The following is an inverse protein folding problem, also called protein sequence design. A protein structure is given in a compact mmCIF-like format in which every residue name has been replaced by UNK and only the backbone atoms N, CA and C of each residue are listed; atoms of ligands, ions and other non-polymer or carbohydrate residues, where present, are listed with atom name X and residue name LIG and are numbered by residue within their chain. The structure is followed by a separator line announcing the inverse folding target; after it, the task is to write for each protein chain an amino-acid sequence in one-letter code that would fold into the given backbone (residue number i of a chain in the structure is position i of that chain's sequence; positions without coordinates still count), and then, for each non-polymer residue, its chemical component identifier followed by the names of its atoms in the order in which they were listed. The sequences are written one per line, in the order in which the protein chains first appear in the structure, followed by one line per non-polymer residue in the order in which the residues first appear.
data_IF_514508493855
#
_entry.id   IF_514508493855
#
_cell.length_a   1.000
_cell.length_b   1.000
_cell.length_c   1.000
_cell.angle_alpha   90.00
_cell.angle_beta   90.00
_cell.angle_gamma   90.00
#
_symmetry.space_group_name_H-M   'P 1'
#
loop_
_entity.id
_entity.type
_entity.pdbx_description
1 polymer ?
#
# COMPACT_ATOMS: atom_id res chain seq x y z
N UNK A 1 6.36 9.61 -2.87
CA UNK A 1 5.99 8.70 -2.16
C UNK A 1 4.58 9.18 -2.24
N UNK A 2 3.37 8.80 -2.83
CA UNK A 2 2.02 9.19 -2.27
C UNK A 2 1.43 8.61 -1.73
N UNK A 3 0.50 9.95 -0.79
CA UNK A 3 -0.52 10.03 0.11
C UNK A 3 -2.14 9.89 -0.14
N UNK A 4 -2.47 8.58 0.36
CA UNK A 4 -3.88 8.82 0.46
C UNK A 4 -4.26 8.62 1.37
N UNK A 5 -6.13 9.63 1.62
CA UNK A 5 -6.99 9.59 2.91
C UNK A 5 -8.17 9.29 2.29
N UNK A 6 -8.71 7.85 2.68
CA UNK A 6 -10.25 7.55 1.93
C UNK A 6 -10.83 7.52 3.10
N UNK A 7 -11.64 8.87 3.34
CA UNK A 7 -12.35 9.12 4.44
C UNK A 7 -14.40 8.60 4.48
N UNK A 8 -14.24 7.60 4.94
CA UNK A 8 -15.49 6.16 5.17
C UNK A 8 -16.86 7.37 5.80
N UNK A 9 -16.48 8.52 6.22
CA UNK A 9 -17.66 9.14 6.87
C UNK A 9 -18.37 10.51 5.86
N UNK A 10 -17.74 10.79 5.21
CA UNK A 10 -18.34 11.45 4.21
C UNK A 10 -18.70 11.41 2.43
N UNK A 11 -18.36 10.42 2.40
CA UNK A 11 -17.91 9.57 0.74
C UNK A 11 -17.27 10.64 -0.40
N UNK A 12 -15.95 11.45 0.82
CA UNK A 12 -15.19 11.96 -0.12
C UNK A 12 -13.64 11.38 -0.42
N UNK A 13 -13.11 11.60 -1.43
CA UNK A 13 -11.70 10.62 -1.53
C UNK A 13 -11.01 12.07 -1.74
N UNK A 14 -10.02 12.14 -0.91
CA UNK A 14 -8.80 13.39 -1.23
C UNK A 14 -7.56 12.75 -1.46
N UNK A 15 -7.08 13.21 -2.66
CA UNK A 15 -6.01 13.34 -3.52
C UNK A 15 -5.19 14.06 -3.59
N UNK A 16 -3.41 13.71 -3.33
CA UNK A 16 -2.33 14.49 -3.29
C UNK A 16 -1.87 14.64 -4.79
N UNK A 17 -2.21 15.99 -5.51
CA UNK A 17 -1.14 15.88 -6.98
C UNK A 17 -0.17 16.42 -6.54
N UNK A 18 1.37 16.11 -7.10
CA UNK A 18 2.67 17.27 -6.67
C UNK A 18 2.22 18.24 -7.90
N UNK A 19 1.49 18.75 -8.25
CA UNK A 19 1.64 20.05 -8.57
C UNK A 19 0.11 20.97 -8.87
N UNK A 20 0.33 21.94 -7.88
CA UNK A 20 -1.04 23.40 -8.83
C UNK A 20 0.35 24.36 -8.12
N UNK A 21 0.91 25.31 -8.41
CA UNK A 21 1.51 25.76 -7.66
C UNK A 21 0.61 27.61 -8.47
N UNK A 22 -0.64 27.97 -7.91
CA UNK A 22 -1.40 29.22 -8.64
C UNK A 22 -1.04 30.53 -8.09
N UNK A 23 -0.05 31.59 -8.15
CA UNK A 23 -0.56 33.16 -7.74
C UNK A 23 -2.44 32.98 -8.12
N UNK A 24 -3.05 32.96 -6.87
CA UNK A 24 -4.12 33.94 -6.53
C UNK A 24 -4.32 33.58 -5.48
N UNK A 25 -4.74 34.51 -4.74
CA UNK A 25 -4.96 34.14 -2.80
C UNK A 25 -6.85 33.74 -3.20
N UNK A 26 -6.94 32.48 -2.54
CA UNK A 26 -8.25 32.40 -1.33
C UNK A 26 -7.93 30.72 -1.50
N UNK A 27 -7.12 30.48 -0.45
CA UNK A 27 -7.34 28.79 0.09
C UNK A 27 -7.04 27.90 -0.53
N UNK A 28 -5.94 27.49 -1.75
CA UNK A 28 -5.20 26.06 -2.56
C UNK A 28 -4.73 25.77 -1.37
N UNK A 29 -5.55 24.23 -1.09
CA UNK A 29 -5.19 22.93 -0.88
C UNK A 29 -4.61 22.21 -1.90
N UNK A 30 -3.44 21.76 -1.42
CA UNK A 30 -2.52 21.09 -1.94
C UNK A 30 -3.31 19.34 -2.98
N UNK A 31 -4.56 19.65 -2.44
CA UNK A 31 -5.26 18.32 -2.74
C UNK A 31 -6.09 18.33 -3.55
N UNK A 32 -6.55 17.55 -3.95
CA UNK A 32 -7.75 17.50 -5.17
C UNK A 32 -8.85 16.71 -4.38
N UNK A 33 -10.03 17.17 -4.14
CA UNK A 33 -11.50 16.60 -3.59
C UNK A 33 -12.40 16.30 -4.56
N UNK A 34 -12.57 15.21 -4.75
CA UNK A 34 -13.70 14.32 -5.30
C UNK A 34 -14.70 13.55 -4.99
N UNK A 35 -15.83 14.42 -5.08
CA UNK A 35 -17.24 13.31 -4.79
C UNK A 35 -17.08 11.73 -5.09
N UNK A 36 -17.56 10.96 -4.75
CA UNK A 36 -18.06 9.66 -4.88
C UNK A 36 -18.28 9.73 -6.45
N UNK A 37 -19.64 10.16 -6.50
CA UNK A 37 -20.02 10.17 -8.10
C UNK A 37 -18.84 10.68 -9.48
N UNK A 38 -18.53 11.46 -8.72
CA UNK A 38 -17.19 11.81 -9.81
C UNK A 38 -15.97 11.02 -10.10
N UNK A 39 -15.59 10.51 -8.99
CA UNK A 39 -14.36 9.43 -8.33
C UNK A 39 -14.79 8.27 -9.19
N UNK A 40 -15.96 7.96 -9.08
CA UNK A 40 -16.16 6.57 -10.08
C UNK A 40 -16.38 6.52 -11.37
N UNK A 41 -16.58 7.55 -11.71
CA UNK A 41 -16.81 7.77 -13.49
C UNK A 41 -15.62 7.51 -13.78
N UNK A 42 -14.07 8.06 -12.97
CA UNK A 42 -12.81 7.74 -13.75
C UNK A 42 -12.79 6.22 -13.97
N UNK A 43 -13.57 5.33 -13.54
CA UNK A 43 -13.74 4.01 -13.68
C UNK A 43 -14.59 3.55 -14.81
N UNK A 44 -15.38 4.36 -15.11
CA UNK A 44 -16.69 3.71 -15.42
C UNK A 44 -16.60 2.96 -17.18
N UNK A 45 -15.72 2.90 -17.73
CA UNK A 45 -15.31 2.30 -19.44
C UNK A 45 -14.20 1.50 -19.17
N UNK A 46 -14.43 1.13 -17.78
CA UNK A 46 -12.89 -0.22 -17.60
C UNK A 46 -13.36 -1.43 -17.35
N UNK A 47 -12.78 -2.37 -17.73
CA UNK A 47 -13.22 -3.86 -17.28
C UNK A 47 -12.81 -4.18 -16.30
N UNK A 48 -13.90 -4.51 -15.21
CA UNK A 48 -13.78 -4.96 -14.07
C UNK A 48 -12.77 -6.09 -13.68
N UNK A 49 -11.83 -5.73 -13.58
CA UNK A 49 -10.49 -7.47 -13.13
C UNK A 49 -10.89 -8.00 -12.01
N UNK A 50 -12.05 -7.74 -11.19
CA UNK A 50 -12.60 -8.96 -10.30
C UNK A 50 -13.64 -9.43 -10.36
N UNK A 51 -13.94 -10.65 -9.92
CA UNK A 51 -14.85 -11.49 -10.27
C UNK A 51 -15.56 -11.44 -8.54
N UNK A 52 -17.07 -12.22 -8.24
CA UNK A 52 -17.30 -12.26 -7.15
C UNK A 52 -16.44 -13.13 -5.80
N UNK A 53 -15.80 -14.68 -6.93
CA UNK A 53 -15.33 -15.41 -6.30
C UNK A 53 -13.69 -14.36 -5.28
N UNK A 54 -13.35 -13.70 -6.04
CA UNK A 54 -11.92 -12.80 -5.89
C UNK A 54 -12.60 -11.67 -4.36
N UNK A 55 -13.91 -11.29 -4.64
CA UNK A 55 -13.87 -10.63 -3.62
C UNK A 55 -14.30 -11.42 -2.51
N UNK A 56 -14.66 -12.81 -2.45
CA UNK A 56 -14.87 -13.88 -1.12
C UNK A 56 -13.72 -13.81 -1.12
N UNK A 57 -12.77 -14.82 -1.44
CA UNK A 57 -11.26 -14.40 -1.00
C UNK A 57 -10.86 -13.20 -0.43
N UNK A 58 -11.11 -12.03 -0.67
CA UNK A 58 -10.73 -10.95 -0.44
C UNK A 58 -11.54 -10.41 0.92
N UNK A 59 -12.86 -10.85 1.38
CA UNK A 59 -13.48 -10.20 2.35
C UNK A 59 -12.51 -10.81 3.83
N UNK A 60 -11.88 -10.28 4.58
CA UNK A 60 -11.61 -10.39 5.99
C UNK A 60 -13.24 -10.70 6.71
N UNK A 61 -12.65 -11.00 7.57
CA UNK A 61 -13.80 -11.32 9.10
C UNK A 61 -14.24 -9.76 8.98
N UNK A 62 -14.94 -9.40 8.71
CA UNK A 62 -15.88 -8.40 9.40
C UNK A 62 -15.86 -6.92 8.47
N UNK A 63 -15.30 -7.05 7.03
CA UNK A 63 -15.25 -5.72 6.13
C UNK A 63 -16.42 -5.68 5.10
N UNK A 64 -17.15 -4.90 5.05
CA UNK A 64 -18.08 -4.57 3.71
C UNK A 64 -17.98 -4.39 2.30
N UNK A 65 -16.59 -5.68 2.18
CA UNK A 65 -16.27 -5.22 0.73
C UNK A 65 -16.96 -6.18 -0.23
N UNK A 66 -17.67 -5.44 -1.30
CA UNK A 66 -18.81 -5.72 -1.95
C UNK A 66 -18.14 -5.23 -3.68
N UNK A 67 -18.87 -6.02 -4.62
CA UNK A 67 -18.73 -5.30 -5.93
C UNK A 67 -18.98 -4.37 -6.23
N UNK A 68 -19.56 -3.61 -5.54
CA UNK A 68 -19.91 -1.88 -6.02
C UNK A 68 -19.07 -1.32 -5.10
N UNK A 69 -18.37 -1.07 -4.39
CA UNK A 69 -17.43 -0.42 -3.49
C UNK A 69 -15.94 -0.78 -4.51
N UNK A 70 -15.81 -2.03 -5.35
CA UNK A 70 -14.57 -2.47 -6.00
C UNK A 70 -14.44 -1.55 -7.33
N UNK A 71 -16.19 -1.47 -7.61
CA UNK A 71 -15.89 -0.44 -9.04
C UNK A 71 -15.89 0.59 -8.90
N UNK A 72 -16.41 1.11 -7.95
CA UNK A 72 -16.94 2.77 -7.81
C UNK A 72 -15.87 3.16 -6.91
N UNK A 73 -14.69 2.47 -6.11
CA UNK A 73 -13.85 2.80 -5.62
C UNK A 73 -12.38 2.80 -5.39
N UNK A 74 -12.67 1.44 -5.78
CA UNK A 74 -11.29 0.61 -5.99
C UNK A 74 -10.47 0.46 -7.13
N UNK A 75 -11.48 0.36 -8.35
CA UNK A 75 -10.97 0.40 -9.66
C UNK A 75 -10.27 2.14 -10.09
N UNK A 76 -11.40 2.68 -10.24
CA UNK A 76 -10.37 4.36 -10.49
C UNK A 76 -8.79 4.42 -9.40
N UNK A 77 -8.93 4.09 -8.37
CA UNK A 77 -7.39 3.80 -7.69
C UNK A 77 -6.32 2.91 -8.05
N UNK A 78 -7.00 1.75 -8.24
CA UNK A 78 -5.97 0.92 -8.82
C UNK A 78 -5.57 1.59 -10.19
N UNK A 79 -6.09 2.11 -11.56
CA UNK A 79 -5.53 2.72 -11.95
C UNK A 79 -4.94 4.09 -12.20
N UNK A 80 -5.06 4.84 -11.54
CA UNK A 80 -4.71 6.00 -11.07
C UNK A 80 -3.07 5.29 -10.73
N UNK A 81 -2.81 4.65 -9.67
CA UNK A 81 -1.78 3.67 -9.06
C UNK A 81 -1.34 2.98 -10.62
N UNK A 82 -1.75 2.69 -11.34
CA UNK A 82 -0.54 1.52 -12.50
C UNK A 82 -0.28 3.16 -13.32
N UNK A 83 -1.02 4.26 -13.68
CA UNK A 83 -0.58 5.18 -13.91
C UNK A 83 0.75 5.86 -13.50
N UNK A 84 1.20 6.07 -12.26
CA UNK A 84 1.90 6.44 -11.46
C UNK A 84 3.12 5.35 -11.82
N UNK A 85 2.68 4.43 -11.53
CA UNK A 85 3.49 3.38 -11.92
C UNK A 85 4.23 2.94 -13.37
N UNK A 86 4.01 3.17 -14.23
CA UNK A 86 4.37 3.57 -15.60
C UNK A 86 4.88 5.23 -16.31
N UNK A 87 4.68 6.04 -15.77
CA UNK A 87 5.46 7.14 -15.57
C UNK A 87 6.72 7.12 -14.99
N UNK A 88 6.78 6.76 -13.35
CA UNK A 88 8.06 6.45 -13.19
C UNK A 88 8.97 5.65 -13.35
N UNK A 89 8.46 4.74 -14.33
CA UNK A 89 9.20 3.58 -15.14
C UNK A 89 9.91 4.35 -16.07
N UNK A 90 9.15 4.95 -16.54
CA UNK A 90 9.07 5.74 -18.11
C UNK A 90 10.34 6.44 -17.72
N UNK A 91 9.97 7.65 -16.43
CA UNK A 91 11.37 8.62 -16.17
C UNK A 91 12.57 7.73 -15.71
N UNK A 92 12.08 6.88 -14.91
CA UNK A 92 13.38 6.27 -14.47
C UNK A 92 14.16 5.27 -15.58
N UNK A 93 13.68 4.75 -16.42
CA UNK A 93 14.07 4.61 -17.77
C UNK A 93 15.34 5.55 -18.94
N UNK A 94 14.33 6.62 -18.96
CA UNK A 94 15.24 8.02 -19.38
C UNK A 94 16.19 8.62 -18.62
N UNK A 95 15.87 8.45 -17.39
CA UNK A 95 17.57 8.81 -16.58
C UNK A 95 18.21 7.81 -15.94
N UNK A 96 18.62 6.72 -16.39
CA UNK A 96 19.14 5.39 -16.79
C UNK A 96 20.29 6.02 -17.82
N UNK A 97 19.29 5.40 -19.16
CA UNK A 97 19.65 6.26 -20.56
C UNK A 97 20.95 7.66 -20.68
N UNK A 98 20.21 8.39 -20.36
CA UNK A 98 20.91 9.52 -20.21
C UNK A 98 22.58 9.35 -19.06
N UNK A 99 22.11 8.82 -18.15
CA UNK A 99 23.20 8.54 -16.95
C UNK A 99 24.72 8.04 -17.42
N UNK A 100 23.80 7.23 -18.75
CA UNK A 100 24.81 5.82 -19.29
C UNK A 100 25.06 4.20 -18.22
N UNK A 101 23.89 4.54 -17.12
CA UNK A 101 24.16 3.59 -16.38
C UNK A 101 23.33 2.40 -16.88
N UNK A 102 23.92 1.24 -16.73
CA UNK A 102 23.29 -0.43 -16.95
C UNK A 102 22.11 -0.82 -15.36
N UNK A 103 21.47 0.38 -14.95
CA UNK A 103 20.71 0.03 -13.91
C UNK A 103 19.09 -0.94 -13.65
N UNK A 104 19.25 -1.66 -13.03
CA UNK A 104 18.42 -3.15 -13.00
C UNK A 104 16.91 -2.32 -12.62
N UNK A 105 15.83 -2.59 -12.58
CA UNK A 105 14.40 -1.67 -12.73
C UNK A 105 14.34 -1.62 -11.30
N UNK A 106 14.15 -0.66 -10.67
CA UNK A 106 13.52 0.04 -9.32
C UNK A 106 12.05 -0.52 -9.15
N UNK A 107 11.95 -0.94 -7.92
CA UNK A 107 10.66 -1.49 -7.85
C UNK A 107 9.90 -0.41 -7.23
N UNK A 108 8.49 0.27 -7.06
CA UNK A 108 7.40 1.01 -7.38
C UNK A 108 7.14 0.54 -5.76
N UNK A 109 7.40 1.78 -4.83
CA UNK A 109 6.63 1.24 -3.47
C UNK A 109 5.88 1.95 -3.08
N UNK A 110 4.76 1.76 -2.71
CA UNK A 110 3.16 2.25 -2.07
C UNK A 110 3.06 1.97 -0.80
N UNK A 111 3.10 2.73 0.23
CA UNK A 111 2.45 2.95 1.27
C UNK A 111 1.08 3.10 1.96
N UNK A 112 0.61 2.09 2.48
CA UNK A 112 -0.74 2.29 2.89
C UNK A 112 -0.91 2.37 4.61
N UNK A 113 -1.05 3.97 4.99
CA UNK A 113 -1.20 4.17 6.15
C UNK A 113 -2.35 4.58 6.87
N UNK A 114 -2.67 4.36 7.69
CA UNK A 114 -4.33 4.79 8.35
C UNK A 114 -4.43 4.75 9.87
N UNK A 115 -5.53 4.49 10.74
CA UNK A 115 -5.29 4.64 12.82
C UNK A 115 -5.61 2.82 12.23
N UNK A 116 -5.29 2.28 13.48
CA UNK A 116 -5.35 0.94 13.96
C UNK A 116 -6.99 0.32 13.89
N UNK A 117 -7.50 -0.69 13.08
CA UNK A 117 -8.45 -0.69 12.78
C UNK A 117 -9.27 -0.61 11.74
N UNK A 118 -8.61 0.40 11.00
CA UNK A 118 -9.53 1.32 9.53
C UNK A 118 -10.28 0.18 8.79
N UNK A 119 -9.25 -1.53 8.37
CA UNK A 119 -9.49 -1.42 7.27
C UNK A 119 -8.02 -1.69 5.89
N UNK A 120 -6.67 -1.22 6.57
CA UNK A 120 -5.41 -1.09 5.53
C UNK A 120 -5.10 -2.61 5.19
N UNK A 121 -5.23 -3.42 5.98
CA UNK A 121 -5.02 -4.44 5.83
C UNK A 121 -5.93 -5.43 4.64
N UNK A 122 -6.80 -5.06 4.82
CA UNK A 122 -8.28 -5.49 3.33
C UNK A 122 -7.65 -4.49 2.22
N UNK A 123 -7.49 -3.10 2.68
CA UNK A 123 -7.03 -2.55 1.52
C UNK A 123 -5.78 -3.00 0.63
N UNK A 124 -5.17 -3.06 1.58
CA UNK A 124 -3.53 -3.62 0.59
C UNK A 124 -4.09 -4.92 -0.14
N UNK A 125 -4.35 -5.38 0.27
CA UNK A 125 -4.79 -6.96 -0.24
C UNK A 125 -5.31 -6.57 -1.49
N UNK A 126 -6.53 -5.95 -1.62
CA UNK A 126 -7.39 -5.49 -2.68
C UNK A 126 -6.41 -4.85 -3.94
N UNK A 127 -6.04 -3.92 -3.35
CA UNK A 127 -5.26 -3.24 -4.17
C UNK A 127 -3.90 -3.84 -4.82
N UNK A 128 -3.24 -5.17 -4.09
CA UNK A 128 -2.25 -6.00 -4.91
C UNK A 128 -3.06 -6.81 -5.79
N UNK A 129 -4.14 -7.50 -5.25
CA UNK A 129 -4.73 -7.94 -6.18
C UNK A 129 -5.13 -7.34 -7.90
N UNK A 130 -5.67 -5.92 -7.61
CA UNK A 130 -5.81 -5.66 -8.65
C UNK A 130 -5.31 -4.57 -9.35
N UNK A 131 -3.88 -4.78 -9.36
CA UNK A 131 -2.19 -4.25 -9.86
C UNK A 131 -1.58 -5.51 -10.45
N UNK A 132 -1.96 -6.79 -9.76
CA UNK A 132 -1.59 -7.75 -10.42
C UNK A 132 -2.00 -7.86 -11.76
N UNK A 133 -3.37 -7.25 -11.95
CA UNK A 133 -4.11 -7.51 -12.97
C UNK A 133 -3.56 -6.68 -14.22
N UNK A 134 -3.11 -6.01 -13.90
CA UNK A 134 -2.67 -4.57 -15.41
C UNK A 134 -1.70 -4.72 -15.89
N UNK A 135 -1.53 -4.97 -16.86
CA UNK A 135 -0.25 -4.95 -17.92
C UNK A 135 0.63 -3.86 -17.52
N UNK A 136 2.02 -4.90 -17.16
CA UNK A 136 3.00 -4.06 -16.76
C UNK A 136 3.24 -4.04 -15.36
N UNK A 137 2.47 -4.64 -14.61
CA UNK A 137 3.16 -4.77 -13.20
C UNK A 137 2.35 -5.84 -12.40
N UNK A 138 2.69 -7.08 -13.39
CA UNK A 138 2.44 -8.39 -12.74
C UNK A 138 3.26 -9.32 -11.40
N UNK A 139 3.87 -8.58 -11.27
CA UNK A 139 4.95 -9.14 -9.58
C UNK A 139 4.80 -7.75 -8.30
N UNK A 140 3.65 -7.66 -7.82
CA UNK A 140 3.26 -7.02 -6.90
C UNK A 140 3.42 -7.47 -5.54
N UNK A 141 3.83 -7.52 -4.63
CA UNK A 141 4.30 -7.54 -3.25
C UNK A 141 3.58 -7.18 -1.90
N UNK A 142 3.32 -7.96 -1.17
CA UNK A 142 2.79 -6.72 0.05
C UNK A 142 3.27 -7.36 1.34
N UNK A 143 3.88 -6.44 2.25
CA UNK A 143 4.60 -6.40 3.02
C UNK A 143 3.93 -5.78 4.55
N UNK A 144 3.37 -5.79 5.02
CA UNK A 144 2.72 -5.39 6.78
C UNK A 144 4.47 -4.68 7.78
N UNK A 145 3.87 -3.47 8.21
CA UNK A 145 4.95 -2.91 9.15
C UNK A 145 5.35 -4.25 9.86
N UNK A 146 3.78 -4.99 10.44
CA UNK A 146 3.86 -5.69 12.10
C UNK A 146 5.04 -6.78 11.76
N UNK A 147 5.96 -6.98 10.57
CA UNK A 147 6.95 -8.01 10.63
C UNK A 147 8.29 -7.08 11.02
N UNK A 148 8.16 -6.16 11.50
CA UNK A 148 9.37 -5.17 11.78
C UNK A 148 8.95 -4.48 13.52
N UNK A 149 8.05 -5.19 13.66
CA UNK A 149 7.74 -4.92 16.13
C UNK A 149 8.97 -5.84 16.14
N UNK A 150 9.11 -5.28 16.95
CA UNK A 150 10.26 -5.78 18.15
C UNK A 150 10.00 -7.40 18.55
N UNK A 151 10.29 -8.41 18.54
CA UNK A 151 10.20 -9.53 19.32
C UNK A 151 9.67 -9.59 21.00
N UNK A 152 8.71 -10.34 21.04
CA UNK A 152 8.19 -10.00 22.40
C UNK A 152 9.34 -10.21 23.34
N UNK A 153 10.41 -10.55 23.91
CA UNK A 153 11.16 -10.42 24.31
C UNK A 153 12.09 -9.14 24.60
N UNK A 154 11.90 -8.54 23.42
CA UNK A 154 12.38 -6.69 23.24
C UNK A 154 11.03 -6.02 23.16
N UNK A 155 10.31 -6.26 23.47
CA UNK A 155 8.97 -5.43 23.83
C UNK A 155 9.04 -5.46 25.50
N UNK A 156 9.44 -6.64 25.68
CA UNK A 156 8.56 -6.72 27.11
C UNK A 156 10.60 -6.25 28.30
N UNK A 157 11.47 -6.35 27.38
CA UNK A 157 12.89 -6.31 27.97
C UNK A 157 12.61 -4.41 27.47
N UNK A 158 11.79 -3.38 26.93
CA UNK A 158 11.53 -1.56 27.01
C UNK A 158 10.03 -1.42 27.83
N UNK A 159 9.70 -2.72 28.12
CA UNK A 159 8.41 -2.31 29.15
C UNK A 159 7.26 -1.29 27.76
N UNK A 160 7.52 -2.02 26.81
CA UNK A 160 6.53 -1.24 25.42
C UNK A 160 5.10 -2.54 24.75
N UNK A 161 4.71 -3.38 25.66
CA UNK A 161 3.72 -4.45 25.56
C UNK A 161 2.76 -3.23 25.07
N UNK A 162 2.46 -2.68 26.37
CA UNK A 162 0.69 -2.12 26.30
C UNK A 162 1.42 -1.00 25.05
N UNK A 163 2.16 -0.37 24.34
CA UNK A 163 2.56 0.32 23.13
C UNK A 163 2.47 -0.29 21.96
N UNK A 164 2.12 -1.64 21.37
CA UNK A 164 2.55 -2.12 21.00
C UNK A 164 1.54 -1.60 19.80
N UNK A 165 2.08 -1.55 18.56
CA UNK A 165 1.41 -0.70 17.23
C UNK A 165 1.98 0.48 17.11
N UNK A 166 2.48 1.17 18.57
CA UNK A 166 3.00 2.57 18.28
C UNK A 166 4.84 3.01 17.90
N UNK A 167 4.99 3.79 17.67
CA UNK A 167 6.50 3.91 16.65
C UNK A 167 7.45 3.30 17.00
N UNK A 168 7.45 3.50 18.60
CA UNK A 168 8.66 2.83 19.21
C UNK A 168 8.87 1.35 19.45
N UNK A 169 7.37 0.84 19.42
CA UNK A 169 7.40 -0.37 18.78
C UNK A 169 7.99 -1.38 17.64
N UNK A 170 8.10 -0.63 17.23
CA UNK A 170 8.67 -1.04 15.68
C UNK A 170 10.50 -0.94 15.46
N UNK A 171 11.22 -1.82 14.98
CA UNK A 171 12.34 -1.40 14.66
C UNK A 171 12.35 -0.53 13.17
N UNK A 172 12.54 0.92 13.77
CA UNK A 172 12.10 1.82 12.36
C UNK A 172 13.37 1.41 11.60
N UNK A 173 14.76 1.06 12.38
CA UNK A 173 16.50 1.21 11.16
C UNK A 173 16.25 -0.03 10.68
N UNK A 174 15.35 -1.44 11.05
CA UNK A 174 15.36 -1.89 9.66
C UNK A 174 14.38 -2.10 9.01
N UNK A 175 13.01 -1.40 8.96
CA UNK A 175 12.40 -1.27 7.98
C UNK A 175 13.04 0.20 7.40
N UNK A 176 13.89 0.93 7.33
CA UNK A 176 14.41 2.05 6.60
C UNK A 176 15.62 0.87 5.44
N UNK A 177 16.20 0.16 5.86
CA UNK A 177 17.06 -0.18 5.59
C UNK A 177 16.67 -1.15 4.96
N UNK A 178 15.25 -2.25 4.85
CA UNK A 178 14.49 -3.09 4.16
C UNK A 178 13.96 -1.91 2.80
N UNK A 179 13.44 -0.86 3.13
CA UNK A 179 13.33 -0.12 1.89
C UNK A 179 14.14 0.43 0.95
N UNK A 180 15.71 0.62 1.57
CA UNK A 180 16.62 1.01 1.12
C UNK A 180 17.42 -0.07 0.45
N UNK A 181 16.82 -0.85 0.52
CA UNK A 181 18.00 -2.50 -0.40
C UNK A 181 16.94 -2.60 -1.46
N UNK A 182 15.47 -2.45 -0.96
CA UNK A 182 14.47 -2.94 -2.24
C UNK A 182 15.00 -1.73 -2.98
N UNK A 183 14.96 -0.55 -2.91
CA UNK A 183 15.23 0.08 -4.22
C UNK A 183 17.05 0.48 -4.76
N UNK A 184 18.08 -0.38 -3.98
CA UNK A 184 19.39 0.08 -4.17
C UNK A 184 19.57 -1.21 -4.83
N UNK A 185 19.07 -2.59 -5.02
CA UNK A 185 19.13 -3.77 -5.48
C UNK A 185 20.29 -4.65 -5.87
N UNK A 186 20.90 -5.47 -5.59
CA UNK A 186 21.15 -6.38 -6.65
C UNK A 186 20.54 -7.75 -6.68
N UNK A 187 19.74 -8.38 -7.25
CA UNK A 187 18.75 -9.41 -7.20
C UNK A 187 19.79 -10.85 -6.88
N UNK A 188 19.72 -10.70 -5.83
CA UNK A 188 20.31 -12.55 -5.31
C UNK A 188 19.92 -12.28 -3.78
N UNK A 189 19.00 -12.86 -3.25
CA UNK A 189 18.94 -13.09 -2.25
C UNK A 189 17.64 -13.74 -1.55
N UNK A 190 17.40 -15.26 -0.99
CA UNK A 190 15.86 -15.52 -0.69
C UNK A 190 15.49 -15.05 0.28
N UNK A 191 14.31 -14.36 0.19
CA UNK A 191 13.36 -13.74 1.23
C UNK A 191 13.72 -13.78 2.43
N UNK A 192 14.36 -13.04 3.32
CA UNK A 192 14.99 -12.94 4.64
C UNK A 192 13.71 -13.36 5.39
N UNK A 193 13.55 -14.86 5.58
CA UNK A 193 12.73 -15.95 5.87
C UNK A 193 12.02 -14.72 7.52
N UNK A 194 11.39 -13.75 7.55
CA UNK A 194 11.02 -13.53 9.04
C UNK A 194 10.35 -14.87 9.48
N UNK A 195 10.93 -15.62 10.20
CA UNK A 195 10.81 -16.67 10.84
C UNK A 195 9.74 -16.17 11.60
N UNK A 196 8.68 -16.82 11.35
CA UNK A 196 7.42 -16.86 12.87
C UNK A 196 7.98 -18.22 13.38
N UNK A 197 8.20 -17.76 14.44
CA UNK A 197 8.73 -18.97 15.70
C UNK A 197 6.91 -19.85 15.84
N UNK A 198 6.75 -21.07 15.86
CA UNK A 198 5.38 -21.67 16.27
C UNK A 198 5.14 -21.27 17.77
N UNK A 199 3.79 -20.34 17.71
CA UNK A 199 3.69 -20.22 19.64
C UNK A 199 2.66 -21.72 20.02
N UNK A 200 3.99 -22.48 20.71
CA UNK A 200 3.24 -24.04 21.29
C UNK A 200 2.29 -23.10 22.10
N UNK A 201 1.26 -23.95 21.36
CA UNK A 201 -0.05 -24.47 22.13
C UNK A 201 -0.09 -25.39 23.47
N UNK A 202 -0.31 -24.39 24.68
CA UNK A 202 -0.39 -25.20 25.96
C UNK A 202 -1.98 -25.85 26.30
N UNK A 203 -1.91 -26.99 25.35
CA UNK A 203 -3.26 -27.87 26.44
C UNK A 203 -3.64 -27.62 27.37
N UNK A 204 -4.70 -27.14 28.41
CA UNK A 204 -4.60 -27.24 29.70
C UNK A 204 -5.38 -28.23 29.93
N UNK A 205 -5.74 -29.72 30.30
CA UNK A 205 -6.47 -30.61 30.89
C UNK A 205 -6.88 -30.11 32.11
N UNK A 206 -7.90 -29.72 32.35
CA UNK A 206 -8.39 -31.05 33.06
C UNK A 206 -10.02 -31.44 33.12
#
# INVERSE_FOLDING_TARGET
MLYFRISQRRGRISMVTLQRNEANGDSSSPFVELDRQTWSRLGAQMEQPLNEEDIIRLRGLGDPLDMKEIREVYLPLSRLLHLYVQASQQLHAATTTFLGEQTQRTPFVIGVAGSVAVGKSTIARVLREMLRRWPGTPNVELITTDGFLYPLAELKRRHLLERKGFPESYDRRALLRFVSAIKGAPKKSGLLGIRTSPTTSSRTRK
#
